data_IF_297202540619
#
_entry.id   IF_297202540619
#
_cell.length_a   1.000
_cell.length_b   1.000
_cell.length_c   1.000
_cell.angle_alpha   90.00
_cell.angle_beta   90.00
_cell.angle_gamma   90.00
#
_symmetry.space_group_name_H-M   'P 1'
#
loop_
_entity.id
_entity.type
_entity.pdbx_description
1 polymer ?
#
# COMPACT_ATOMS: atom_id res chain seq x y z
N UNK A 1 -23.89 -18.14 -7.73
CA UNK A 1 -22.82 -17.75 -8.16
C UNK A 1 -22.09 -16.45 -7.27
N UNK A 2 -21.83 -16.71 -6.48
CA UNK A 2 -21.05 -15.31 -5.61
C UNK A 2 -19.28 -15.10 -6.63
N UNK A 3 -20.18 -13.71 -6.58
CA UNK A 3 -19.22 -12.73 -7.04
C UNK A 3 -18.23 -12.60 -6.10
N UNK A 4 -17.08 -13.21 -5.80
CA UNK A 4 -16.13 -12.59 -5.04
C UNK A 4 -15.61 -11.05 -5.53
N UNK A 5 -16.01 -10.33 -4.41
CA UNK A 5 -15.77 -9.15 -4.58
C UNK A 5 -14.26 -8.92 -3.43
N UNK A 6 -13.36 -8.71 -4.78
CA UNK A 6 -12.10 -8.64 -4.59
C UNK A 6 -12.20 -6.93 -4.12
N UNK A 7 -11.46 -7.07 -3.05
CA UNK A 7 -11.24 -5.74 -2.46
C UNK A 7 -9.83 -5.65 -3.12
N UNK A 8 -10.41 -4.87 -4.31
CA UNK A 8 -9.05 -3.81 -4.84
C UNK A 8 -8.52 -2.87 -4.11
N UNK A 9 -7.68 -3.16 -3.61
CA UNK A 9 -6.37 -2.36 -2.99
C UNK A 9 -6.77 -1.18 -3.49
N UNK A 10 -6.98 0.40 -3.10
CA UNK A 10 -7.42 1.61 -3.74
C UNK A 10 -5.73 1.69 -4.14
N UNK A 11 -4.92 1.41 -3.67
CA UNK A 11 -3.17 2.12 -4.04
C UNK A 11 -3.41 0.74 -5.24
N UNK A 12 -3.42 -0.36 -5.57
CA UNK A 12 -3.53 -1.25 -6.34
C UNK A 12 -4.00 -0.62 -8.08
N UNK A 13 -5.08 -0.25 -7.56
CA UNK A 13 -6.51 0.35 -8.71
C UNK A 13 -5.41 2.01 -8.94
N UNK A 14 -4.80 2.22 -8.01
CA UNK A 14 -4.56 3.98 -8.62
C UNK A 14 -2.96 3.61 -8.90
N UNK A 15 -2.33 2.82 -8.89
CA UNK A 15 -1.15 2.20 -9.60
C UNK A 15 -1.22 1.66 -10.95
N UNK A 16 -2.55 0.85 -10.82
CA UNK A 16 -2.64 0.40 -12.65
C UNK A 16 -3.23 1.42 -13.53
N UNK A 17 -4.33 2.21 -12.83
CA UNK A 17 -4.88 2.84 -13.76
C UNK A 17 -3.72 4.42 -14.15
N UNK A 18 -2.81 4.64 -13.01
CA UNK A 18 -1.64 5.10 -13.60
C UNK A 18 -0.98 4.85 -14.51
N UNK A 19 -0.21 3.13 -14.35
CA UNK A 19 0.20 2.94 -15.49
C UNK A 19 -0.52 2.39 -17.09
N UNK A 20 -1.69 2.26 -17.50
CA UNK A 20 -2.52 2.62 -18.14
C UNK A 20 -2.77 3.71 -18.92
N UNK A 21 -2.42 5.01 -18.39
CA UNK A 21 -2.31 6.48 -18.51
C UNK A 21 -1.05 6.16 -19.50
N UNK A 22 0.32 6.17 -18.82
CA UNK A 22 1.80 6.02 -19.03
C UNK A 22 1.89 5.11 -20.39
N UNK A 23 1.06 4.07 -20.34
CA UNK A 23 1.84 3.26 -21.47
C UNK A 23 0.85 3.91 -22.91
N UNK A 24 -0.57 4.34 -22.63
CA UNK A 24 -1.33 4.76 -23.69
C UNK A 24 -0.46 6.39 -24.15
N UNK A 25 -0.12 6.97 -22.88
CA UNK A 25 0.69 8.18 -24.04
C UNK A 25 2.35 7.71 -24.72
N UNK A 26 2.95 7.17 -24.13
CA UNK A 26 4.17 6.09 -25.22
C UNK A 26 3.71 6.45 -26.72
N UNK A 27 2.87 5.81 -26.60
CA UNK A 27 2.10 5.55 -28.34
C UNK A 27 2.30 7.12 -28.77
N UNK A 28 2.17 8.04 -28.37
CA UNK A 28 1.53 9.50 -28.93
C UNK A 28 3.39 10.77 -28.68
N UNK A 29 4.31 10.11 -28.16
CA UNK A 29 5.21 11.44 -27.71
C UNK A 29 6.56 11.17 -28.79
N UNK A 30 6.57 12.18 -29.65
CA UNK A 30 7.85 12.62 -30.02
C UNK A 30 8.02 13.73 -29.15
N UNK A 31 9.36 13.60 -28.22
CA UNK A 31 9.24 14.48 -27.36
C UNK A 31 10.58 15.45 -27.70
N UNK A 32 10.81 16.85 -27.38
CA UNK A 32 11.69 17.25 -27.84
C UNK A 32 12.17 17.94 -26.15
N UNK A 33 12.14 17.34 -24.98
CA UNK A 33 12.55 18.31 -23.72
C UNK A 33 13.35 17.10 -22.94
N UNK A 34 14.31 17.64 -22.79
CA UNK A 34 14.86 16.88 -21.30
C UNK A 34 14.22 16.45 -19.92
N UNK A 35 13.45 16.87 -19.77
CA UNK A 35 12.55 16.79 -18.58
C UNK A 35 11.69 15.40 -18.51
N UNK A 36 11.44 14.98 -20.18
CA UNK A 36 10.46 14.08 -20.45
C UNK A 36 11.11 12.78 -20.73
N UNK A 37 12.57 13.53 -20.76
CA UNK A 37 13.47 12.12 -21.12
C UNK A 37 14.25 11.29 -19.48
N UNK A 38 13.44 12.20 -18.63
CA UNK A 38 13.65 11.35 -17.00
C UNK A 38 12.57 10.81 -16.88
N UNK A 39 11.54 11.25 -17.18
CA UNK A 39 10.69 9.92 -17.31
C UNK A 39 10.53 9.08 -17.92
N UNK A 40 11.18 8.57 -19.01
CA UNK A 40 11.79 7.56 -19.99
C UNK A 40 12.49 7.04 -18.88
N UNK A 41 13.53 7.23 -18.39
CA UNK A 41 14.94 6.49 -17.75
C UNK A 41 13.75 5.54 -16.05
N UNK A 42 12.52 6.46 -16.17
CA UNK A 42 11.68 5.32 -14.67
C UNK A 42 10.77 4.84 -15.65
N UNK A 43 11.37 3.69 -16.63
CA UNK A 43 9.74 2.76 -17.24
C UNK A 43 9.13 2.31 -16.01
N UNK A 44 7.98 1.85 -16.60
CA UNK A 44 6.80 0.73 -15.92
C UNK A 44 7.73 -0.24 -14.99
N UNK A 45 8.33 -0.95 -15.49
CA UNK A 45 8.98 -1.94 -15.22
C UNK A 45 10.01 -2.03 -13.48
N UNK A 46 10.50 -0.25 -13.55
CA UNK A 46 11.20 0.33 -12.58
C UNK A 46 10.39 0.65 -11.42
N UNK A 47 9.23 1.66 -12.20
CA UNK A 47 7.86 1.97 -11.04
C UNK A 47 7.64 0.49 -10.09
N UNK A 48 7.32 -0.57 -11.10
CA UNK A 48 6.37 -1.71 -10.30
C UNK A 48 7.81 -1.83 -9.33
N UNK A 49 8.88 -2.56 -9.62
CA UNK A 49 9.63 -3.29 -8.34
C UNK A 49 10.05 -2.04 -7.45
N UNK A 50 9.99 -1.12 -7.82
CA UNK A 50 10.03 0.08 -6.64
C UNK A 50 8.87 -0.06 -5.90
N UNK A 51 7.50 0.00 -5.77
CA UNK A 51 5.99 -0.84 -5.31
C UNK A 51 6.29 -1.68 -4.49
N UNK A 52 6.97 -3.09 -5.54
CA UNK A 52 7.14 -3.92 -4.56
C UNK A 52 7.82 -3.70 -3.31
N UNK A 53 9.14 -2.97 -3.54
CA UNK A 53 10.16 -3.18 -2.19
C UNK A 53 8.97 -1.86 -0.97
N UNK A 54 7.97 -0.89 -1.62
CA UNK A 54 7.60 -0.69 -0.80
C UNK A 54 6.31 -1.21 0.15
N UNK A 55 5.86 -2.28 -0.80
CA UNK A 55 5.10 -3.16 -0.32
C UNK A 55 5.53 -3.74 0.92
N UNK A 56 7.14 -4.64 0.57
CA UNK A 56 7.85 -5.54 1.05
C UNK A 56 8.04 -4.76 2.75
N UNK A 57 8.23 -3.20 2.62
CA UNK A 57 8.94 -2.81 3.55
C UNK A 57 7.86 -2.49 4.57
N UNK A 58 6.51 -2.30 4.01
CA UNK A 58 5.83 -1.54 4.88
C UNK A 58 4.70 -3.04 5.62
N UNK A 59 5.06 -4.10 4.97
CA UNK A 59 4.98 -5.60 5.10
C UNK A 59 5.38 -5.96 6.56
N UNK A 60 6.92 -5.91 6.44
CA UNK A 60 7.84 -5.78 7.09
C UNK A 60 7.98 -5.16 8.65
N UNK A 61 7.68 -3.52 8.37
CA UNK A 61 7.48 -2.84 9.02
C UNK A 61 5.60 -2.81 10.14
N UNK A 62 5.34 -3.78 9.65
CA UNK A 62 3.42 -3.57 9.88
C UNK A 62 3.35 -3.72 11.34
N UNK A 63 2.71 -2.05 11.90
CA UNK A 63 2.71 -1.60 13.10
C UNK A 63 1.68 -2.29 13.53
N UNK A 64 2.05 -2.73 14.90
CA UNK A 64 0.94 -3.33 15.38
C UNK A 64 0.61 -2.25 17.31
N UNK A 65 1.57 -1.01 16.93
CA UNK A 65 1.72 -0.91 18.37
C UNK A 65 0.72 0.46 18.62
N UNK A 66 -0.15 0.29 19.69
CA UNK A 66 -1.31 1.19 20.23
C UNK A 66 -0.24 2.61 20.42
N UNK A 67 -1.06 3.65 19.57
CA UNK A 67 -0.56 4.86 19.48
C UNK A 67 -0.96 5.66 20.90
N UNK A 68 -0.08 6.41 21.61
CA UNK A 68 0.33 7.05 23.27
C UNK A 68 -0.31 8.28 23.18
N UNK A 69 -1.08 8.17 23.57
CA UNK A 69 -2.29 9.23 23.74
C UNK A 69 -1.41 10.35 24.40
N UNK A 70 -1.15 11.77 23.86
CA UNK A 70 -1.08 13.22 25.03
C UNK A 70 -2.18 13.63 25.90
N UNK A 71 -2.03 12.98 27.09
CA UNK A 71 -2.98 13.44 28.12
C UNK A 71 -3.58 14.58 28.14
N UNK A 72 -2.43 15.48 27.89
CA UNK A 72 -3.14 17.01 28.24
C UNK A 72 -3.48 17.34 27.04
N UNK A 73 -3.41 17.03 25.56
CA UNK A 73 -4.19 17.23 23.95
C UNK A 73 -4.91 16.39 23.84
N UNK A 74 -5.40 15.51 24.64
CA UNK A 74 -6.21 13.98 24.09
C UNK A 74 -6.31 13.59 22.98
N UNK A 75 -4.68 13.42 22.11
CA UNK A 75 -4.26 13.43 20.80
C UNK A 75 -3.40 12.59 20.50
N UNK A 76 -3.18 12.05 19.22
CA UNK A 76 -2.29 11.35 19.31
C UNK A 76 -1.24 12.19 17.85
N UNK A 77 0.06 11.47 17.95
CA UNK A 77 0.49 12.60 16.80
C UNK A 77 1.59 11.34 15.82
N UNK A 78 1.64 10.02 16.51
CA UNK A 78 2.14 9.09 14.86
C UNK A 78 3.64 8.84 15.38
N UNK A 79 4.24 9.93 16.65
CA UNK A 79 6.10 10.07 16.10
C UNK A 79 6.58 9.54 17.39
N UNK A 80 7.88 9.27 17.60
CA UNK A 80 8.44 9.41 18.71
C UNK A 80 8.31 7.46 19.20
N UNK A 81 7.40 6.69 18.40
CA UNK A 81 7.52 5.56 18.51
C UNK A 81 8.40 4.32 18.06
N UNK A 82 9.39 3.45 18.40
CA UNK A 82 9.75 2.54 17.62
C UNK A 82 8.90 1.40 17.10
N UNK A 83 9.35 1.31 15.74
CA UNK A 83 8.72 0.44 15.17
C UNK A 83 9.63 -1.11 14.48
N UNK A 84 9.34 -2.01 14.53
CA UNK A 84 10.36 -3.40 14.14
C UNK A 84 9.62 -3.83 13.26
N UNK A 85 10.40 -4.64 12.79
CA UNK A 85 9.71 -6.03 11.47
C UNK A 85 9.58 -6.91 12.40
N UNK A 86 8.31 -7.29 11.63
CA UNK A 86 7.41 -8.61 12.48
C UNK A 86 7.16 -9.64 11.28
N UNK A 87 6.91 -10.74 11.73
CA UNK A 87 6.14 -11.89 11.05
C UNK A 87 5.26 -10.88 9.97
N UNK A 88 4.78 -11.28 8.88
CA UNK A 88 3.72 -10.02 8.73
C UNK A 88 2.21 -11.63 8.81
N UNK A 89 2.59 -12.40 8.26
CA UNK A 89 1.58 -13.86 8.38
C UNK A 89 0.89 -13.84 9.75
N UNK A 90 1.77 -14.22 10.86
CA UNK A 90 1.47 -14.12 12.32
C UNK A 90 0.46 -13.05 12.58
N UNK A 91 1.11 -11.53 12.26
CA UNK A 91 -0.24 -10.20 12.12
C UNK A 91 -1.60 -10.68 11.62
N UNK A 92 -1.63 -10.84 10.22
CA UNK A 92 -2.75 -10.97 9.57
C UNK A 92 -3.53 -11.96 10.32
N UNK A 93 -3.07 -13.32 10.20
CA UNK A 93 -3.63 -14.16 10.75
C UNK A 93 -4.05 -14.07 12.46
N UNK A 94 -3.39 -13.65 13.53
CA UNK A 94 -3.76 -12.68 14.56
C UNK A 94 -5.23 -12.17 14.05
N UNK A 95 -5.32 -10.83 13.16
CA UNK A 95 -5.90 -9.71 13.01
C UNK A 95 -7.23 -10.47 12.49
N UNK A 96 -7.46 -11.35 11.33
CA UNK A 96 -8.13 -12.10 10.93
C UNK A 96 -9.27 -13.17 11.69
N UNK A 97 -8.13 -13.71 12.83
CA UNK A 97 -8.87 -14.42 13.86
C UNK A 97 -9.23 -13.19 14.88
N UNK A 98 -9.37 -11.81 14.97
CA UNK A 98 -10.54 -11.11 15.98
C UNK A 98 -10.96 -10.31 14.90
N UNK A 99 -11.31 -10.24 14.22
CA UNK A 99 -11.79 -9.52 13.13
C UNK A 99 -13.19 -9.72 13.63
N UNK A 100 -13.95 -8.55 14.08
CA UNK A 100 -15.37 -8.24 14.44
C UNK A 100 -16.16 -8.25 13.18
N UNK A 101 -16.02 -9.05 12.27
CA UNK A 101 -16.82 -9.02 11.05
C UNK A 101 -17.40 -10.50 10.48
N UNK A 102 -17.11 -11.70 11.04
CA UNK A 102 -17.23 -13.04 11.04
C UNK A 102 -18.83 -13.22 11.29
N UNK A 103 -19.36 -13.36 10.18
CA UNK A 103 -21.27 -13.51 11.03
C UNK A 103 -20.88 -15.28 10.87
N UNK A 104 -20.08 -15.81 11.70
CA UNK A 104 -20.09 -17.71 12.19
C UNK A 104 -19.66 -17.08 13.87
N UNK A 105 -19.03 -16.45 14.33
CA UNK A 105 -19.38 -15.82 15.19
C UNK A 105 -19.93 -15.63 16.61
N UNK A 106 -21.29 -15.37 15.93
CA UNK A 106 -22.80 -15.76 16.50
C UNK A 106 -23.64 -15.67 15.64
N UNK A 107 -24.06 -17.08 16.36
CA UNK A 107 -24.94 -18.20 15.45
C UNK A 107 -24.45 -19.54 14.69
#
# INVERSE_FOLDING_TARGET
MALSHTRDHGIRFAFYSLNDRIATLNHSASSSSPHEALHAHTGVDHIRHCFDYLRQALMCAADTNLEPINLETRAVNGWGVERKCRDYEAIKDWAEKWAEGNATAIS
#
